data_IF_067402923024
#
_entry.id   IF_067402923024
#
_cell.length_a   1.000
_cell.length_b   1.000
_cell.length_c   1.000
_cell.angle_alpha   90.00
_cell.angle_beta   90.00
_cell.angle_gamma   90.00
#
_symmetry.space_group_name_H-M   'P 1'
#
loop_
_entity.id
_entity.type
_entity.pdbx_description
1 polymer ?
#
# COMPACT_ATOMS: atom_id res chain seq x y z
N UNK A 1 17.99 -14.38 -0.32
CA UNK A 1 17.23 -16.03 -0.70
C UNK A 1 17.00 -15.86 -1.85
N UNK A 2 17.27 -17.08 -2.65
CA UNK A 2 16.75 -16.97 -3.88
C UNK A 2 15.63 -18.05 -4.13
N UNK A 3 14.42 -17.38 -4.95
CA UNK A 3 13.43 -18.16 -4.71
C UNK A 3 13.67 -18.84 -5.50
N UNK A 4 13.21 -20.77 -6.01
CA UNK A 4 13.54 -21.73 -6.32
C UNK A 4 12.08 -21.84 -6.94
N UNK A 5 12.08 -21.16 -8.52
CA UNK A 5 10.66 -21.18 -9.27
C UNK A 5 10.75 -22.83 -9.64
N UNK A 6 9.86 -23.60 -8.74
CA UNK A 6 9.63 -24.90 -9.07
C UNK A 6 8.12 -24.36 -9.77
N UNK A 7 7.75 -25.44 -10.96
CA UNK A 7 6.21 -25.65 -11.67
C UNK A 7 5.29 -25.41 -10.64
N UNK A 8 5.53 -26.11 -9.91
CA UNK A 8 4.24 -26.13 -8.30
C UNK A 8 4.17 -24.73 -7.47
N UNK A 9 5.14 -24.10 -7.42
CA UNK A 9 5.02 -22.88 -6.70
C UNK A 9 4.34 -21.55 -7.60
N UNK A 10 4.49 -21.85 -8.99
CA UNK A 10 3.42 -21.42 -9.97
C UNK A 10 2.12 -21.57 -10.22
N UNK A 11 2.06 -23.24 -9.58
CA UNK A 11 0.55 -23.55 -9.70
C UNK A 11 -0.15 -22.49 -8.47
N UNK A 12 0.34 -22.76 -7.30
CA UNK A 12 0.19 -22.20 -5.75
C UNK A 12 -0.27 -20.56 -6.39
N UNK A 13 0.41 -20.24 -6.88
CA UNK A 13 0.33 -18.73 -7.07
C UNK A 13 -0.48 -18.47 -8.36
N UNK A 14 -1.09 -19.64 -9.11
CA UNK A 14 -2.29 -18.91 -9.73
C UNK A 14 -3.49 -19.12 -8.66
N UNK A 15 -3.24 -20.07 -7.95
CA UNK A 15 -4.74 -20.50 -6.95
C UNK A 15 -4.83 -19.57 -6.51
N UNK A 16 -3.61 -19.09 -5.58
CA UNK A 16 -3.84 -17.49 -5.26
C UNK A 16 -4.72 -16.47 -5.74
N UNK A 17 -4.96 -16.54 -7.03
CA UNK A 17 -5.83 -15.04 -7.46
C UNK A 17 -5.48 -13.99 -7.06
N UNK A 18 -3.97 -13.43 -6.63
CA UNK A 18 -3.96 -12.40 -5.85
C UNK A 18 -3.90 -12.33 -4.64
N UNK A 19 -4.31 -13.42 -3.89
CA UNK A 19 -4.22 -13.11 -2.29
C UNK A 19 -3.01 -13.36 -2.08
N UNK A 20 -2.76 -12.93 -0.61
CA UNK A 20 -1.33 -13.75 0.36
C UNK A 20 -1.03 -14.61 0.49
N UNK A 21 -0.17 -15.24 0.38
CA UNK A 21 0.34 -16.86 0.62
C UNK A 21 0.09 -16.84 1.86
N UNK A 22 -0.93 -17.56 2.76
CA UNK A 22 -1.17 -18.29 3.68
C UNK A 22 0.29 -18.58 4.71
N UNK A 23 0.77 -19.34 3.80
CA UNK A 23 2.33 -19.97 4.77
C UNK A 23 3.46 -19.40 4.33
N UNK A 24 2.96 -17.69 4.07
CA UNK A 24 4.55 -16.80 3.80
C UNK A 24 5.58 -16.86 5.09
N UNK A 25 7.05 -16.36 4.85
CA UNK A 25 7.50 -16.70 5.82
C UNK A 25 6.92 -15.52 6.81
N UNK A 26 7.24 -15.77 8.13
CA UNK A 26 6.89 -14.68 8.83
C UNK A 26 7.63 -13.47 9.40
N UNK A 27 8.95 -13.34 8.42
CA UNK A 27 9.76 -12.21 8.01
C UNK A 27 9.20 -11.82 6.90
N UNK A 28 8.65 -12.11 6.08
CA UNK A 28 7.75 -11.20 5.60
C UNK A 28 6.53 -10.51 6.34
N UNK A 29 5.79 -11.02 6.35
CA UNK A 29 4.66 -10.44 7.93
C UNK A 29 5.61 -9.55 8.71
N UNK A 30 6.48 -9.64 9.60
CA UNK A 30 7.05 -8.54 10.02
C UNK A 30 7.20 -7.64 9.26
N UNK A 31 7.89 -7.99 8.13
CA UNK A 31 8.39 -6.60 6.97
C UNK A 31 7.22 -5.94 6.54
N UNK A 32 6.34 -6.63 6.23
CA UNK A 32 5.06 -5.67 5.82
C UNK A 32 4.29 -5.06 7.26
N UNK A 33 4.45 -5.46 8.59
CA UNK A 33 3.94 -4.75 9.74
C UNK A 33 4.62 -3.55 10.23
N UNK A 34 5.42 -3.31 9.42
CA UNK A 34 6.45 -2.22 9.92
C UNK A 34 5.42 -1.01 10.30
N UNK A 35 6.12 -0.81 10.87
CA UNK A 35 5.53 0.74 11.84
C UNK A 35 4.79 1.91 10.70
N UNK A 36 3.51 1.94 10.89
CA UNK A 36 2.89 2.59 9.95
C UNK A 36 2.90 4.08 10.76
N UNK A 37 2.97 5.14 9.91
CA UNK A 37 2.69 6.50 9.96
C UNK A 37 1.21 6.98 10.51
N UNK A 38 0.35 7.28 11.50
CA UNK A 38 -0.42 7.84 11.46
C UNK A 38 -1.03 7.58 13.15
N UNK A 39 -1.48 8.54 13.55
CA UNK A 39 -2.61 8.47 15.10
C UNK A 39 -3.93 6.65 14.79
N UNK A 40 -3.55 6.10 15.15
CA UNK A 40 -4.16 5.02 15.55
C UNK A 40 -4.17 4.23 14.56
N UNK A 41 -3.37 4.42 13.85
CA UNK A 41 -2.71 3.00 12.78
C UNK A 41 -1.44 2.86 12.55
N UNK A 42 -1.92 1.02 12.87
CA UNK A 42 -0.65 0.02 13.14
C UNK A 42 -0.22 0.67 15.11
N UNK A 43 1.10 0.36 15.07
CA UNK A 43 1.72 0.53 16.40
C UNK A 43 2.39 2.28 16.84
N UNK A 44 2.13 2.61 17.93
CA UNK A 44 2.62 4.07 17.83
C UNK A 44 3.89 4.12 18.15
N UNK A 45 4.57 5.22 17.22
CA UNK A 45 5.87 5.04 17.18
C UNK A 45 7.00 5.95 17.89
N UNK A 46 5.82 6.16 19.05
CA UNK A 46 6.80 6.73 20.57
C UNK A 46 5.65 6.47 21.42
N UNK A 47 6.45 5.47 22.69
CA UNK A 47 6.27 4.44 23.81
C UNK A 47 5.18 3.30 23.73
N UNK A 48 4.31 3.07 24.83
CA UNK A 48 3.67 1.49 24.37
C UNK A 48 2.28 1.94 23.86
N UNK A 49 1.27 2.88 23.79
CA UNK A 49 0.07 2.91 23.45
C UNK A 49 0.06 4.89 23.41
N UNK A 50 -1.27 4.74 22.09
CA UNK A 50 -1.28 6.28 21.70
C UNK A 50 -2.46 6.87 22.70
N UNK A 51 -3.29 5.73 23.68
CA UNK A 51 -3.82 6.75 24.71
C UNK A 51 -2.32 7.58 25.73
N UNK A 52 -1.77 7.47 25.70
CA UNK A 52 -0.47 8.13 26.27
C UNK A 52 0.48 9.91 25.72
N UNK A 53 -0.07 9.44 24.38
CA UNK A 53 0.19 10.76 23.76
C UNK A 53 -0.44 11.88 23.95
N UNK A 54 0.66 12.77 24.42
CA UNK A 54 0.21 14.21 24.60
C UNK A 54 -0.94 14.86 23.54
N UNK A 55 -1.63 15.23 24.18
CA UNK A 55 -2.85 16.42 24.18
C UNK A 55 -1.97 17.17 23.35
N UNK A 56 -2.97 17.95 22.41
CA UNK A 56 -2.14 19.43 21.79
C UNK A 56 -2.02 20.78 22.83
N UNK A 57 -2.79 20.95 23.92
CA UNK A 57 -2.78 21.28 24.88
C UNK A 57 -1.16 20.83 26.13
N UNK A 58 -1.19 19.86 25.77
CA UNK A 58 0.43 19.51 26.99
C UNK A 58 1.53 19.16 25.83
N UNK A 59 1.67 19.47 24.82
CA UNK A 59 2.98 19.32 24.06
C UNK A 59 3.87 20.69 24.55
N UNK A 60 3.30 21.37 24.99
CA UNK A 60 4.10 22.53 25.28
C UNK A 60 4.96 22.23 27.12
N UNK A 61 4.29 21.59 28.21
CA UNK A 61 4.54 20.95 28.82
C UNK A 61 5.93 20.38 28.93
N UNK A 62 6.74 21.09 30.29
CA UNK A 62 8.29 20.72 29.93
C UNK A 62 8.79 19.25 30.03
N UNK A 63 7.47 17.91 30.83
CA UNK A 63 8.14 16.93 30.63
C UNK A 63 7.53 15.85 29.50
N UNK A 64 7.21 16.75 28.34
CA UNK A 64 7.09 16.21 27.26
C UNK A 64 8.11 16.69 26.22
N UNK A 65 8.96 17.41 26.23
CA UNK A 65 10.22 17.61 25.23
C UNK A 65 11.19 15.89 24.98
N UNK A 66 10.92 15.41 25.69
CA UNK A 66 11.77 13.84 25.30
C UNK A 66 10.56 13.02 24.44
N UNK A 67 9.68 13.21 24.50
CA UNK A 67 8.47 12.51 23.87
C UNK A 67 8.49 13.58 22.32
N UNK A 68 8.58 14.94 22.09
CA UNK A 68 8.97 14.89 21.20
C UNK A 68 10.11 15.01 20.39
N UNK A 69 11.24 14.88 21.31
CA UNK A 69 12.53 14.51 20.61
C UNK A 69 13.04 13.30 19.90
N UNK A 70 11.81 12.23 20.45
CA UNK A 70 11.97 10.81 20.27
C UNK A 70 10.85 10.51 18.86
N UNK A 71 9.73 11.58 19.11
CA UNK A 71 9.08 11.63 17.67
C UNK A 71 9.79 12.27 16.39
N UNK A 72 10.20 13.08 16.90
CA UNK A 72 10.66 13.77 15.70
C UNK A 72 12.29 13.69 14.61
N UNK A 73 12.38 12.57 16.04
CA UNK A 73 14.15 11.97 15.80
C UNK A 73 13.72 10.56 15.06
N UNK A 74 12.49 9.55 14.79
CA UNK A 74 11.70 8.90 14.30
C UNK A 74 12.32 8.80 12.68
N UNK A 75 12.70 7.23 12.33
CA UNK A 75 12.42 7.14 10.74
C UNK A 75 11.01 7.43 10.74
N UNK A 76 10.04 6.97 9.64
CA UNK A 76 8.88 7.49 9.14
C UNK A 76 8.66 8.85 9.49
N UNK A 77 9.34 9.67 10.11
CA UNK A 77 8.61 11.69 10.37
C UNK A 77 9.67 12.00 9.88
N UNK A 78 9.35 12.52 8.15
CA UNK A 78 10.47 13.44 7.81
C UNK A 78 9.88 15.02 7.66
N UNK A 79 9.03 15.30 8.57
CA UNK A 79 8.63 16.54 8.82
C UNK A 79 7.58 16.44 9.89
N UNK A 80 7.03 18.05 10.01
CA UNK A 80 6.13 18.31 11.24
C UNK A 80 4.57 17.70 10.77
N UNK A 81 4.72 18.12 9.46
CA UNK A 81 3.45 17.37 8.75
C UNK A 81 3.16 15.84 9.99
N UNK A 82 4.19 15.01 9.31
CA UNK A 82 4.47 14.13 9.38
C UNK A 82 4.44 13.35 10.63
N UNK A 83 4.73 14.48 11.56
CA UNK A 83 5.09 14.29 13.33
C UNK A 83 3.24 14.54 13.46
N UNK A 84 2.51 15.76 13.06
CA UNK A 84 1.02 15.76 12.98
C UNK A 84 0.59 14.72 12.38
N UNK A 85 0.31 13.98 11.79
CA UNK A 85 -0.16 12.78 11.41
C UNK A 85 -0.05 11.86 12.25
N UNK A 86 0.80 11.40 12.78
CA UNK A 86 1.04 10.59 14.02
C UNK A 86 0.30 11.07 15.31
N UNK A 87 0.50 11.94 15.53
CA UNK A 87 -0.09 12.96 16.94
C UNK A 87 -1.40 12.80 16.69
N UNK A 88 -2.33 12.86 15.49
CA UNK A 88 -3.42 13.37 15.49
C UNK A 88 -4.35 12.68 14.17
N UNK A 89 -5.41 12.05 14.47
CA UNK A 89 -5.87 11.20 13.29
C UNK A 89 -6.69 12.33 12.80
N UNK A 90 -6.54 13.51 12.67
CA UNK A 90 -7.64 14.43 12.21
C UNK A 90 -7.37 15.11 10.56
N UNK A 91 -8.06 14.57 10.06
CA UNK A 91 -8.07 14.95 8.27
C UNK A 91 -8.77 15.92 8.12
N UNK A 92 -8.80 17.16 9.13
CA UNK A 92 -9.69 18.08 8.54
C UNK A 92 -8.35 19.48 8.41
N UNK A 93 -8.45 19.90 7.55
CA UNK A 93 -7.19 21.21 7.49
C UNK A 93 -7.20 22.45 8.35
N UNK A 94 -7.96 22.62 9.24
CA UNK A 94 -8.06 23.86 10.07
C UNK A 94 -7.91 22.95 11.23
N UNK A 95 -7.80 21.82 11.42
CA UNK A 95 -7.29 21.15 12.79
C UNK A 95 -5.74 21.28 12.33
N UNK A 96 -5.18 20.81 11.16
CA UNK A 96 -3.76 20.24 10.78
C UNK A 96 -3.01 21.48 10.89
N UNK A 97 -3.46 23.08 10.88
CA UNK A 97 -2.76 23.75 10.87
C UNK A 97 -2.58 24.56 12.36
N UNK A 98 -3.63 24.09 13.26
CA UNK A 98 -3.47 24.72 14.66
C UNK A 98 -2.35 23.59 15.33
N UNK A 99 -2.42 21.84 14.92
CA UNK A 99 -1.44 21.34 15.09
C UNK A 99 -0.05 21.51 14.79
N UNK A 100 0.38 21.77 13.56
CA UNK A 100 1.70 22.22 13.10
C UNK A 100 1.92 23.60 13.75
N UNK A 101 0.96 24.08 13.94
CA UNK A 101 1.43 25.57 14.63
C UNK A 101 2.02 25.72 16.19
N UNK A 102 1.26 24.67 17.00
CA UNK A 102 1.13 24.05 18.01
C UNK A 102 2.90 23.39 18.75
N UNK A 103 2.73 22.52 17.22
CA UNK A 103 3.82 21.77 17.62
C UNK A 103 5.30 21.98 17.04
N UNK A 104 5.39 23.01 16.48
CA UNK A 104 6.39 23.98 15.77
C UNK A 104 6.29 24.92 16.97
N UNK A 105 5.70 25.65 17.62
CA UNK A 105 5.79 26.01 18.79
C UNK A 105 6.31 25.44 20.10
N UNK A 106 5.74 23.84 20.22
CA UNK A 106 6.79 23.30 21.66
C UNK A 106 7.95 23.26 21.11
N UNK A 107 8.62 22.63 19.86
CA UNK A 107 10.15 22.31 19.38
C UNK A 107 11.00 23.30 19.96
N UNK A 108 10.60 24.52 19.50
CA UNK A 108 10.88 25.72 20.21
C UNK A 108 11.28 25.89 21.04
N UNK A 109 10.13 25.46 22.03
CA UNK A 109 10.28 26.41 23.29
C UNK A 109 10.36 24.89 24.25
N UNK A 110 11.07 23.82 23.89
CA UNK A 110 11.89 22.37 24.02
C UNK A 110 13.39 22.64 23.23
N UNK A 111 13.58 23.75 22.71
CA UNK A 111 14.83 23.92 22.14
C UNK A 111 15.08 22.65 21.18
N UNK A 112 14.83 22.09 20.87
CA UNK A 112 14.50 20.96 19.56
C UNK A 112 14.49 21.67 17.82
N UNK A 113 16.01 21.11 17.30
CA UNK A 113 16.07 21.67 15.86
C UNK A 113 15.51 20.44 15.48
N UNK A 114 13.92 20.97 14.69
CA UNK A 114 13.38 20.39 13.73
C UNK A 114 14.17 19.55 12.44
N UNK A 115 14.94 20.74 11.74
CA UNK A 115 15.40 20.04 10.91
C UNK A 115 16.45 19.24 11.07
N UNK A 116 17.61 19.25 11.95
CA UNK A 116 18.35 18.49 12.75
C UNK A 116 17.83 17.24 12.58
N UNK A 117 17.10 17.23 13.58
CA UNK A 117 15.80 16.29 13.70
C UNK A 117 15.45 15.15 12.91
N UNK A 118 14.37 15.38 12.10
CA UNK A 118 14.01 15.35 10.95
C UNK A 118 14.91 14.43 9.80
N UNK A 119 15.74 15.32 9.96
CA UNK A 119 17.05 15.12 8.55
C UNK A 119 17.88 13.94 9.54
N UNK A 120 18.04 13.31 10.59
CA UNK A 120 18.70 12.40 11.48
C UNK A 120 17.69 10.83 11.04
N UNK A 121 16.29 11.03 11.29
CA UNK A 121 15.45 9.89 10.78
C UNK A 121 15.56 9.47 9.15
N UNK A 122 15.61 10.63 8.50
CA UNK A 122 16.40 10.44 7.02
C UNK A 122 17.57 9.63 6.95
N UNK A 123 18.54 10.09 7.76
CA UNK A 123 19.93 9.17 7.57
C UNK A 123 19.99 8.22 8.41
N UNK A 124 18.68 7.61 9.23
CA UNK A 124 18.52 6.38 9.79
C UNK A 124 17.63 5.70 9.40
N UNK A 125 16.64 6.10 8.43
CA UNK A 125 16.15 5.52 6.83
C UNK A 125 17.04 5.27 6.13
N UNK A 126 18.07 5.65 5.44
CA UNK A 126 18.83 5.29 4.84
C UNK A 126 20.06 4.28 5.35
N UNK A 127 20.72 4.74 6.55
CA UNK A 127 21.76 3.92 6.87
C UNK A 127 21.22 2.70 7.77
N UNK A 128 19.72 2.45 8.49
CA UNK A 128 19.52 1.59 8.88
C UNK A 128 17.91 0.82 9.37
N UNK A 129 17.51 1.32 8.60
CA UNK A 129 15.80 0.74 8.06
C UNK A 129 16.00 0.09 6.97
N UNK A 130 16.43 -0.89 6.46
CA UNK A 130 16.58 -0.86 5.50
C UNK A 130 15.26 -1.04 4.72
N UNK A 131 15.01 -0.11 3.21
CA UNK A 131 14.03 0.26 3.18
C UNK A 131 13.05 -0.86 2.65
N UNK A 132 11.58 -0.99 2.39
CA UNK A 132 10.80 -2.30 3.01
C UNK A 132 10.92 -2.92 1.72
N UNK A 133 11.24 -2.81 0.41
CA UNK A 133 11.61 -3.51 -0.28
C UNK A 133 13.07 -4.36 -0.39
N UNK A 134 13.97 -3.79 0.59
CA UNK A 134 15.39 -4.71 0.76
C UNK A 134 15.01 -5.58 1.78
N UNK A 135 14.25 -5.37 2.84
CA UNK A 135 14.18 -5.82 3.72
C UNK A 135 13.29 -7.50 3.48
N UNK A 136 12.07 -7.28 2.63
CA UNK A 136 11.39 -8.38 1.84
C UNK A 136 12.37 -9.24 1.45
N UNK A 137 12.95 -9.07 0.05
CA UNK A 137 13.92 -9.49 -1.20
C UNK A 137 15.39 -10.19 -0.24
N UNK A 138 15.72 -9.02 0.82
CA UNK A 138 17.22 -9.69 1.53
C UNK A 138 18.50 -9.19 0.56
N UNK A 139 18.36 -8.16 -0.54
CA UNK A 139 19.20 -7.35 -1.12
C UNK A 139 18.36 -6.12 -1.62
N UNK A 140 19.27 -4.99 -2.40
CA UNK A 140 18.40 -3.85 -2.43
C UNK A 140 18.58 -4.02 -3.98
N UNK A 141 17.14 -4.10 -4.60
CA UNK A 141 17.55 -4.25 -6.08
C UNK A 141 18.20 -2.53 -7.04
N UNK A 142 18.53 -2.63 -7.69
CA UNK A 142 18.96 -1.73 -9.05
C UNK A 142 17.66 -0.78 -8.61
N UNK A 143 18.02 0.22 -9.11
CA UNK A 143 17.48 1.41 -8.92
C UNK A 143 16.53 1.25 -10.31
N UNK A 144 17.77 1.46 -11.41
CA UNK A 144 16.73 0.98 -12.77
C UNK A 144 15.48 -0.11 -12.83
N UNK A 145 15.55 -1.32 -11.84
CA UNK A 145 14.62 -1.99 -11.66
C UNK A 145 13.34 -1.75 -10.50
N UNK A 146 13.52 -0.73 -9.93
CA UNK A 146 12.42 -0.51 -8.85
C UNK A 146 11.09 0.28 -9.76
N UNK A 147 10.41 -0.73 -10.37
CA UNK A 147 9.40 -0.01 -10.88
C UNK A 147 7.84 -0.94 -11.59
N UNK A 148 6.79 0.14 -11.20
CA UNK A 148 5.26 -0.77 -10.98
C UNK A 148 5.31 -1.55 -12.28
N UNK A 149 6.10 -1.24 -13.33
CA UNK A 149 5.68 -1.89 -14.53
C UNK A 149 6.75 -2.89 -14.93
N UNK A 150 7.50 -3.51 -13.90
CA UNK A 150 8.93 -4.17 -14.56
C UNK A 150 8.17 -5.78 -13.82
N UNK A 151 7.91 -6.53 -14.91
CA UNK A 151 7.68 -7.87 -14.71
C UNK A 151 8.23 -8.93 -13.91
N UNK A 152 9.67 -8.77 -13.50
CA UNK A 152 10.63 -9.59 -12.41
C UNK A 152 10.40 -9.03 -11.44
N UNK A 153 10.72 -8.00 -10.81
CA UNK A 153 10.08 -7.20 -9.65
C UNK A 153 9.15 -7.69 -8.98
N UNK A 154 7.56 -7.71 -9.81
CA UNK A 154 6.43 -7.54 -9.41
C UNK A 154 6.39 -9.12 -9.10
N UNK A 155 7.17 -10.50 -10.10
CA UNK A 155 7.04 -11.60 -9.55
C UNK A 155 7.43 -11.96 -8.63
N UNK A 156 8.53 -11.40 -8.39
CA UNK A 156 9.41 -12.08 -6.83
C UNK A 156 8.72 -11.47 -6.07
N UNK A 157 7.85 -10.61 -5.56
CA UNK A 157 7.39 -10.15 -4.54
C UNK A 157 6.19 -10.91 -4.66
N UNK A 158 5.73 -11.05 -5.71
CA UNK A 158 4.40 -12.08 -5.28
C UNK A 158 4.66 -13.77 -5.30
N UNK A 159 5.73 -13.83 -5.75
CA UNK A 159 6.17 -15.46 -5.26
C UNK A 159 6.83 -15.44 -3.73
N UNK A 160 7.28 -14.31 -3.03
CA UNK A 160 7.37 -13.94 -1.65
C UNK A 160 6.47 -14.37 -0.69
N UNK A 161 4.82 -14.48 -1.40
CA UNK A 161 3.82 -14.52 -0.82
C UNK A 161 3.22 -13.66 -0.51
N UNK A 162 3.54 -12.07 -1.16
CA UNK A 162 2.61 -11.24 -1.26
C UNK A 162 1.28 -11.02 -1.76
N UNK A 163 0.33 -10.17 -1.86
CA UNK A 163 -1.00 -10.22 -2.06
C UNK A 163 -0.51 -9.18 -2.95
N UNK A 164 -1.30 -8.87 -3.79
CA UNK A 164 -1.77 -8.02 -5.04
C UNK A 164 -1.56 -6.69 -4.37
N UNK A 165 -2.50 -6.37 -3.55
CA UNK A 165 -2.10 -5.10 -3.18
C UNK A 165 -1.23 -4.57 -1.76
N UNK A 166 -0.01 -5.79 -1.35
CA UNK A 166 0.51 -5.71 -0.71
C UNK A 166 1.82 -5.31 -1.37
N UNK A 167 1.97 -5.57 -2.84
CA UNK A 167 3.17 -5.50 -3.96
C UNK A 167 3.08 -4.40 -4.13
N UNK A 168 1.55 -3.78 -4.60
CA UNK A 168 0.84 -2.46 -4.54
C UNK A 168 1.29 -0.87 -3.91
N UNK A 169 0.97 -1.40 -2.59
CA UNK A 169 1.39 -0.61 -1.95
C UNK A 169 3.13 -0.65 -1.10
N UNK A 170 3.92 -1.41 -1.50
CA UNK A 170 5.45 -2.13 -1.46
C UNK A 170 6.15 -0.83 -2.35
N UNK A 171 5.52 -0.56 -3.82
CA UNK A 171 6.25 -0.59 -4.80
C UNK A 171 5.56 0.95 -4.95
N UNK A 172 4.66 1.72 -4.35
CA UNK A 172 3.98 2.98 -4.15
C UNK A 172 4.80 3.57 -3.36
N UNK A 173 5.32 2.88 -2.44
CA UNK A 173 6.33 3.46 -1.34
C UNK A 173 7.90 3.62 -1.82
N UNK A 174 7.95 3.07 -2.84
CA UNK A 174 9.49 3.21 -3.23
C UNK A 174 9.69 4.11 -4.50
N UNK A 175 8.28 4.17 -5.56
CA UNK A 175 8.43 5.02 -6.95
C UNK A 175 7.45 6.56 -6.43
N UNK A 176 7.45 7.43 -7.33
CA UNK A 176 7.40 8.04 -7.61
C UNK A 176 6.04 7.95 -8.31
N UNK A 177 4.92 7.83 -7.92
CA UNK A 177 3.14 7.54 -7.98
C UNK A 177 2.53 6.90 -7.43
N UNK A 178 1.13 7.07 -7.54
CA UNK A 178 0.55 5.36 -7.37
C UNK A 178 0.41 4.54 -7.89
N UNK A 179 0.80 3.71 -7.27
CA UNK A 179 1.25 1.93 -7.85
C UNK A 179 -0.90 1.77 -7.43
N UNK A 180 -1.54 1.33 -8.90
CA UNK A 180 -2.68 0.62 -8.75
C UNK A 180 -2.55 -0.88 -8.59
N UNK A 181 -3.41 -1.71 -7.96
CA UNK A 181 -3.42 -2.99 -7.56
C UNK A 181 -3.95 -3.81 -8.66
N UNK A 182 -4.61 -2.97 -9.71
CA UNK A 182 -4.92 -3.69 -11.20
C UNK A 182 -3.93 -3.46 -11.84
N UNK A 183 -2.79 -2.73 -11.81
CA UNK A 183 -1.74 -2.71 -12.90
C UNK A 183 -1.06 -3.51 -12.18
N UNK A 184 -0.41 -3.91 -10.95
CA UNK A 184 -0.28 -5.09 -10.74
C UNK A 184 -0.33 -6.73 -10.99
N UNK A 185 -1.93 -6.15 -10.96
CA UNK A 185 -2.75 -7.87 -11.56
C UNK A 185 -2.61 -7.95 -13.02
N UNK A 186 -2.59 -7.05 -13.62
CA UNK A 186 -2.15 -7.18 -15.51
C UNK A 186 -1.01 -7.69 -15.64
N UNK A 187 0.50 -6.95 -14.79
CA UNK A 187 1.80 -7.40 -14.99
C UNK A 187 2.00 -8.92 -14.82
N UNK A 188 0.84 -9.00 -13.64
CA UNK A 188 1.16 -10.71 -13.10
C UNK A 188 0.22 -12.04 -14.05
N UNK A 189 -0.87 -11.37 -14.64
CA UNK A 189 -1.12 -12.02 -15.70
C UNK A 189 -0.40 -12.27 -16.73
N UNK A 190 0.40 -11.02 -17.40
CA UNK A 190 1.02 -10.79 -18.25
C UNK A 190 2.53 -12.02 -18.61
N UNK A 191 3.22 -11.94 -17.17
CA UNK A 191 4.21 -13.05 -16.98
C UNK A 191 3.37 -14.56 -16.32
N UNK A 192 1.86 -14.67 -16.85
CA UNK A 192 1.19 -15.98 -16.32
C UNK A 192 1.12 -16.46 -14.85
N UNK A 193 1.84 -15.41 -14.05
CA UNK A 193 1.36 -16.03 -12.78
C UNK A 193 0.11 -15.93 -12.26
N UNK A 194 -1.35 -15.28 -12.83
CA UNK A 194 -2.45 -14.91 -12.50
C UNK A 194 -3.24 -15.11 -14.30
N UNK A 195 -4.23 -15.70 -13.42
CA UNK A 195 -5.58 -16.20 -14.77
C UNK A 195 -6.26 -15.53 -15.79
N UNK A 196 -6.66 -14.80 -16.74
CA UNK A 196 -7.50 -13.93 -17.30
C UNK A 196 -6.88 -13.26 -17.66
N UNK A 197 -7.84 -12.65 -18.71
CA UNK A 197 -7.25 -10.82 -19.81
C UNK A 197 -6.62 -10.12 -19.11
N UNK A 198 -5.43 -9.59 -19.96
CA UNK A 198 -5.10 -8.06 -19.13
C UNK A 198 -6.23 -6.74 -19.59
N UNK A 199 -6.16 -5.94 -19.11
CA UNK A 199 -6.98 -4.85 -19.27
C UNK A 199 -7.05 -4.13 -20.98
N UNK A 200 -5.29 -4.37 -21.48
CA UNK A 200 -5.78 -4.30 -22.84
C UNK A 200 -6.54 -5.12 -23.88
N UNK A 201 -5.92 -6.27 -23.24
CA UNK A 201 -6.54 -7.47 -24.18
C UNK A 201 -8.29 -7.68 -24.00
N UNK A 202 -8.68 -6.74 -23.32
CA UNK A 202 -10.04 -7.10 -22.78
C UNK A 202 -10.53 -5.84 -23.47
N UNK A 203 -10.26 -4.78 -23.76
CA UNK A 203 -10.14 -3.40 -24.49
C UNK A 203 -10.05 -3.76 -25.80
N UNK A 204 -9.28 -4.55 -26.70
CA UNK A 204 -8.72 -4.93 -28.09
C UNK A 204 -9.89 -5.72 -28.10
N UNK A 205 -10.25 -7.18 -27.52
CA UNK A 205 -11.16 -8.09 -27.91
C UNK A 205 -12.08 -7.15 -27.45
N UNK A 206 -12.91 -6.29 -26.57
CA UNK A 206 -14.17 -5.11 -26.81
C UNK A 206 -14.00 -4.35 -28.09
N UNK A 207 -13.23 -3.87 -28.87
CA UNK A 207 -13.01 -2.87 -29.79
C UNK A 207 -13.18 -4.12 -31.26
N UNK A 208 -12.58 -5.31 -31.26
CA UNK A 208 -12.93 -5.94 -32.31
C UNK A 208 -14.37 -6.63 -32.22
N UNK A 209 -15.14 -6.85 -30.95
CA UNK A 209 -16.26 -6.80 -30.80
C UNK A 209 -17.47 -5.92 -31.19
N UNK A 210 -16.76 -4.58 -32.04
CA UNK A 210 -17.73 -3.59 -32.26
C UNK A 210 -18.52 -3.19 -30.39
N UNK A 211 -17.91 -3.16 -29.78
CA UNK A 211 -18.61 -2.69 -28.17
C UNK A 211 -19.87 -3.49 -27.48
N UNK A 212 -20.07 -4.99 -28.37
CA UNK A 212 -20.97 -6.19 -28.16
C UNK A 212 -20.59 -6.33 -27.38
N UNK A 213 -21.18 -6.61 -25.87
CA UNK A 213 -21.40 -7.19 -24.55
C UNK A 213 -21.81 -8.76 -25.11
N UNK A 214 -21.86 -9.53 -24.85
CA UNK A 214 -22.57 -10.82 -24.74
C UNK A 214 -22.92 -11.08 -26.13
N UNK A 215 -22.11 -12.01 -26.63
CA UNK A 215 -22.51 -13.37 -27.29
C UNK A 215 -22.97 -14.25 -26.84
N UNK A 216 -23.71 -14.35 -26.23
CA UNK A 216 -24.37 -15.59 -25.68
C UNK A 216 -25.26 -15.90 -26.93
N UNK A 217 -24.45 -17.13 -27.47
CA UNK A 217 -24.80 -17.82 -28.39
C UNK A 217 -25.97 -18.64 -27.99
N UNK A 218 -27.38 -18.37 -27.91
CA UNK A 218 -28.37 -18.86 -27.75
C UNK A 218 -28.53 -19.83 -28.86
N UNK A 219 -27.93 -21.35 -28.43
CA UNK A 219 -28.17 -22.29 -29.27
C UNK A 219 -29.58 -22.77 -29.21
N UNK A 220 -30.06 -22.42 -30.23
CA UNK A 220 -32.28 -22.59 -30.36
C UNK A 220 -32.43 -24.07 -30.91
N UNK A 221 -32.00 -24.79 -29.55
CA UNK A 221 -32.42 -26.35 -29.66
C UNK A 221 -34.14 -26.32 -29.87
N UNK A 222 -34.23 -26.54 -30.68
CA UNK A 222 -35.94 -26.78 -30.76
C UNK A 222 -36.41 -27.23 -29.20
N UNK A 223 -37.58 -26.65 -28.53
CA UNK A 223 -38.23 -27.14 -27.71
C UNK A 223 -39.44 -26.05 -26.73
N UNK A 224 -40.40 -26.07 -27.19
CA UNK A 224 -41.82 -25.93 -26.27
C UNK A 224 -41.87 -24.87 -25.24
N UNK A 225 -42.78 -23.73 -25.69
CA UNK A 225 -43.45 -22.97 -24.45
C UNK A 225 -42.99 -22.86 -23.02
N UNK A 226 -42.93 -21.48 -23.26
CA UNK A 226 -43.31 -20.88 -22.13
C UNK A 226 -43.16 -18.81 -22.57
N UNK A 227 -44.03 -18.43 -21.77
CA UNK A 227 -44.60 -16.62 -21.38
C UNK A 227 -43.37 -16.17 -22.29
N UNK A 228 -44.21 -14.68 -23.53
CA UNK A 228 -43.52 -13.61 -23.60
C UNK A 228 -43.65 -12.79 -22.80
N UNK A 229 -42.30 -12.61 -21.79
CA UNK A 229 -42.27 -11.38 -21.00
C UNK A 229 -42.09 -10.00 -21.48
N UNK A 230 -42.94 -9.59 -22.09
CA UNK A 230 -42.92 -8.24 -22.55
C UNK A 230 -43.22 -6.83 -21.20
N UNK A 231 -42.43 -6.61 -21.15
CA UNK A 231 -42.00 -5.34 -20.08
C UNK A 231 -42.30 -4.04 -21.31
N UNK A 232 -43.55 -3.09 -20.51
CA UNK A 232 -44.17 -2.47 -21.23
C UNK A 232 -43.34 -0.75 -21.06
N UNK A 233 -42.39 -0.30 -21.49
CA UNK A 233 -42.13 0.97 -20.92
C UNK A 233 -43.07 2.11 -20.37
N UNK A 234 -44.37 1.96 -19.93
CA UNK A 234 -44.95 2.60 -19.33
C UNK A 234 -45.26 3.14 -18.58
N UNK A 235 -44.36 2.14 -17.56
CA UNK A 235 -44.25 2.40 -15.80
C UNK A 235 -43.45 3.16 -15.17
N UNK A 236 -42.52 3.66 -16.22
CA UNK A 236 -41.48 4.29 -15.36
C UNK A 236 -41.94 6.20 -15.84
N UNK A 237 -43.23 6.70 -15.49
CA UNK A 237 -44.06 8.03 -15.83
C UNK A 237 -44.33 8.35 -14.56
#
# INVERSE_FOLDING_TARGET
MTVDIHPDTVEEARDRGGDADADRPEAISEALEGAELGYGVGEPLVGDAYADYPSREQLSNPDRGEFLRDLLAHPQVDGLDSAVEELTGANDTATLGDWLGTLEAAADAHGLDVDTLTAKGEDEREQGGGDRLTSLLGYRPPEDMVRPDNPVLVAELYLLGLSVEEVADTLTKEVEGDVRPAHVRDTLKTVGLLEGRTREEQQEAFAEKDGRIGGTTFDRSEGSDSDGLTVNAEDFA
#
